data_IF_082203998835
#
_entry.id   IF_082203998835
#
_cell.length_a   1.000
_cell.length_b   1.000
_cell.length_c   1.000
_cell.angle_alpha   90.00
_cell.angle_beta   90.00
_cell.angle_gamma   90.00
#
_symmetry.space_group_name_H-M   'P 1'
#
loop_
_entity.id
_entity.type
_entity.pdbx_description
1 polymer ?
#
# COMPACT_ATOMS: atom_id res chain seq x y z
N UNK A 1 -32.49 -0.02 -11.41
CA UNK A 1 -31.41 0.86 -10.34
C UNK A 1 -31.94 1.27 -9.30
N UNK A 2 -31.70 0.72 -7.98
CA UNK A 2 -32.49 1.43 -6.81
C UNK A 2 -31.60 2.30 -6.16
N UNK A 3 -32.48 3.67 -5.84
CA UNK A 3 -31.34 4.78 -5.77
C UNK A 3 -31.12 4.74 -4.39
N UNK A 4 -29.73 5.40 -4.26
CA UNK A 4 -28.79 5.83 -3.04
C UNK A 4 -30.16 5.82 -1.47
N UNK A 5 -30.06 5.24 -0.96
CA UNK A 5 -31.06 5.35 0.79
C UNK A 5 -30.05 7.10 1.06
N UNK A 6 -31.01 8.10 1.37
CA UNK A 6 -30.66 9.40 1.63
C UNK A 6 -30.13 10.25 2.98
N UNK A 7 -29.71 8.42 3.38
CA UNK A 7 -28.61 8.85 5.01
C UNK A 7 -27.44 8.43 4.95
N UNK A 8 -26.79 7.80 3.62
CA UNK A 8 -25.30 7.01 3.83
C UNK A 8 -24.19 7.91 3.83
N UNK A 9 -23.42 8.57 5.01
CA UNK A 9 -22.41 9.04 4.75
C UNK A 9 -21.54 8.83 3.76
N UNK A 10 -20.74 9.76 3.30
CA UNK A 10 -19.84 9.80 2.18
C UNK A 10 -18.86 8.88 2.69
N UNK A 11 -18.02 7.82 2.15
CA UNK A 11 -17.62 6.40 2.23
C UNK A 11 -16.01 7.11 1.75
N UNK A 12 -14.79 7.10 2.50
CA UNK A 12 -13.42 7.75 2.25
C UNK A 12 -12.82 6.21 3.04
N UNK A 13 -11.90 5.61 2.10
CA UNK A 13 -11.04 4.54 2.37
C UNK A 13 -9.41 5.68 2.03
N UNK A 14 -9.07 5.29 3.37
CA UNK A 14 -7.97 5.62 3.39
C UNK A 14 -7.04 4.54 3.51
N UNK A 15 -5.91 4.59 2.81
CA UNK A 15 -5.00 3.20 2.15
C UNK A 15 -3.19 3.88 2.84
N UNK A 16 -3.19 3.26 3.80
CA UNK A 16 -2.03 3.92 4.80
C UNK A 16 -0.83 2.67 4.78
N UNK A 17 0.05 2.80 3.32
CA UNK A 17 0.73 1.40 3.72
C UNK A 17 1.81 1.25 4.09
N UNK A 18 2.37 1.44 4.55
CA UNK A 18 3.63 1.40 5.67
C UNK A 18 4.04 2.76 7.01
N UNK A 19 4.73 1.95 7.91
CA UNK A 19 5.12 2.64 9.00
C UNK A 19 5.44 4.71 8.75
N UNK A 20 5.65 4.71 7.80
CA UNK A 20 6.31 6.41 7.60
C UNK A 20 4.88 6.96 7.26
N UNK A 21 4.03 6.08 6.13
CA UNK A 21 2.20 6.97 6.04
C UNK A 21 1.99 6.51 7.42
N UNK A 22 1.62 5.91 8.00
CA UNK A 22 1.32 6.10 10.06
C UNK A 22 1.46 7.11 10.39
N UNK A 23 3.02 7.38 10.67
CA UNK A 23 3.28 8.43 11.29
C UNK A 23 2.82 9.55 10.74
N UNK A 24 2.67 10.13 9.69
CA UNK A 24 2.38 11.25 8.73
C UNK A 24 0.95 11.30 9.39
N UNK A 25 0.46 10.45 8.98
CA UNK A 25 -1.26 10.56 9.37
C UNK A 25 -1.83 10.63 10.90
N UNK A 26 -0.56 9.93 11.87
CA UNK A 26 -1.25 9.87 13.10
C UNK A 26 0.05 10.40 14.10
N UNK A 27 0.84 10.69 13.89
CA UNK A 27 1.44 11.84 14.42
C UNK A 27 2.03 13.66 13.99
N UNK A 28 0.59 13.86 13.62
CA UNK A 28 0.60 14.79 12.62
C UNK A 28 -0.62 15.77 13.20
N UNK A 29 -1.80 16.62 12.85
CA UNK A 29 -3.23 17.17 13.34
C UNK A 29 -4.01 16.43 12.33
N UNK A 30 -3.57 15.54 11.28
CA UNK A 30 -4.28 14.92 10.24
C UNK A 30 -5.27 14.28 10.92
N UNK A 31 -4.71 12.83 11.63
CA UNK A 31 -5.86 11.92 12.19
C UNK A 31 -6.54 13.08 13.40
N UNK A 32 -6.49 13.98 14.02
CA UNK A 32 -7.62 14.56 14.49
C UNK A 32 -8.45 15.75 13.70
N UNK A 33 -7.76 16.16 12.45
CA UNK A 33 -8.56 16.42 11.63
C UNK A 33 -9.73 15.73 11.14
N UNK A 34 -9.17 14.86 10.57
CA UNK A 34 -10.02 13.50 10.20
C UNK A 34 -11.37 12.88 11.60
N UNK A 35 -11.13 12.82 12.61
CA UNK A 35 -11.67 12.52 13.65
C UNK A 35 -13.16 14.19 13.81
N UNK A 36 -12.54 15.18 13.76
CA UNK A 36 -13.39 16.36 13.61
C UNK A 36 -13.94 16.43 12.66
N UNK A 37 -13.79 15.59 11.12
CA UNK A 37 -14.93 15.54 10.33
C UNK A 37 -16.16 15.21 10.43
N UNK A 38 -17.04 15.51 9.93
CA UNK A 38 -18.32 15.31 10.09
C UNK A 38 -18.58 15.06 8.79
N UNK A 39 -20.43 14.25 8.36
CA UNK A 39 -20.85 13.61 6.99
C UNK A 39 -19.41 12.35 6.29
N UNK A 40 -18.72 12.00 6.98
CA UNK A 40 -18.30 11.55 6.35
C UNK A 40 -17.70 9.84 7.34
N UNK A 41 -17.72 8.34 6.26
CA UNK A 41 -17.12 7.60 7.33
C UNK A 41 -15.57 6.80 6.54
N UNK A 42 -14.95 6.66 7.27
CA UNK A 42 -13.62 6.70 7.36
C UNK A 42 -12.95 5.66 7.61
N UNK A 43 -12.50 4.48 6.57
CA UNK A 43 -11.39 3.40 6.78
C UNK A 43 -10.09 4.01 6.42
N UNK A 44 -9.57 3.69 8.02
CA UNK A 44 -8.02 3.97 8.08
C UNK A 44 -7.35 2.24 7.63
N UNK A 45 -7.01 2.37 6.79
CA UNK A 45 -6.26 0.67 6.21
C UNK A 45 -4.45 0.88 6.58
N UNK A 46 -4.14 0.27 7.49
CA UNK A 46 -2.92 -0.01 7.82
C UNK A 46 -2.06 -0.90 8.30
N UNK A 47 -1.20 -1.43 8.24
CA UNK A 47 -0.22 -2.69 8.35
C UNK A 47 -0.09 -2.80 9.58
N UNK A 48 -0.28 -2.02 10.85
CA UNK A 48 0.18 -2.35 12.20
C UNK A 48 -1.49 -2.44 13.09
N UNK A 49 -1.25 -3.80 13.64
CA UNK A 49 -2.72 -4.01 14.53
C UNK A 49 -2.86 -3.13 15.45
N UNK A 50 -2.02 -2.30 16.40
CA UNK A 50 -1.93 -1.01 17.39
C UNK A 50 -2.38 -0.03 17.30
N UNK A 51 -2.30 0.27 16.04
CA UNK A 51 -3.12 1.84 15.48
C UNK A 51 -4.62 1.52 15.35
N UNK A 52 -5.24 0.34 15.86
CA UNK A 52 -6.83 -0.02 16.26
C UNK A 52 -7.07 0.53 17.55
N UNK A 53 -5.93 0.22 18.47
CA UNK A 53 -6.25 1.60 19.66
C UNK A 53 -6.52 2.87 19.55
N UNK A 54 -5.22 3.57 18.62
CA UNK A 54 -4.91 4.90 18.58
C UNK A 54 -6.14 5.53 17.91
N UNK A 55 -6.99 4.60 17.25
CA UNK A 55 -8.29 4.78 16.58
C UNK A 55 -9.26 5.51 17.61
N UNK A 56 -9.54 4.03 18.33
CA UNK A 56 -10.46 3.94 19.17
C UNK A 56 -10.60 5.10 20.43
N UNK A 57 -9.13 5.04 20.84
CA UNK A 57 -9.23 6.34 21.84
C UNK A 57 -9.78 7.99 21.27
N UNK A 58 -9.78 7.95 20.47
CA UNK A 58 -10.65 9.44 19.84
C UNK A 58 -12.15 9.30 19.60
N UNK A 59 -12.65 8.92 20.22
CA UNK A 59 -14.09 8.99 20.30
C UNK A 59 -14.96 8.43 19.57
N UNK A 60 -13.94 8.75 18.05
CA UNK A 60 -14.61 9.27 16.67
C UNK A 60 -15.42 8.21 16.05
N UNK A 61 -16.58 7.53 16.05
CA UNK A 61 -17.56 6.47 15.75
C UNK A 61 -17.53 6.37 14.29
N UNK A 62 -16.99 7.27 13.31
CA UNK A 62 -17.05 7.47 11.85
C UNK A 62 -15.69 6.88 11.29
N UNK A 63 -14.71 6.34 12.19
CA UNK A 63 -13.10 6.71 12.15
C UNK A 63 -13.27 5.23 12.21
N UNK A 64 -13.07 4.31 11.35
CA UNK A 64 -12.66 2.99 11.49
C UNK A 64 -11.39 2.29 11.43
N UNK A 65 -10.64 1.40 12.11
CA UNK A 65 -9.43 0.77 11.80
C UNK A 65 -9.68 -0.36 10.85
N UNK A 66 -9.17 -0.74 10.00
CA UNK A 66 -9.06 -1.87 8.84
C UNK A 66 -7.63 -2.45 8.49
N UNK A 67 -7.35 -3.86 8.77
CA UNK A 67 -6.15 -4.24 8.62
C UNK A 67 -5.87 -4.37 7.04
N UNK A 68 -4.56 -3.61 6.76
CA UNK A 68 -4.20 -3.39 5.14
C UNK A 68 -4.11 -4.87 4.29
N UNK A 69 -3.60 -5.82 4.99
CA UNK A 69 -3.61 -6.84 4.26
C UNK A 69 -4.73 -7.97 4.26
N UNK A 70 -5.88 -7.78 5.12
CA UNK A 70 -6.94 -8.38 5.30
C UNK A 70 -8.25 -7.22 5.07
N UNK A 71 -9.10 -6.27 4.22
CA UNK A 71 -9.82 -5.33 4.76
C UNK A 71 -10.76 -5.95 5.25
N UNK A 72 -11.59 -6.79 3.97
CA UNK A 72 -12.78 -7.06 4.00
C UNK A 72 -13.23 -8.00 5.32
N UNK A 73 -14.26 -8.01 5.27
CA UNK A 73 -14.85 -8.37 6.84
C UNK A 73 -14.78 -9.95 6.48
N UNK A 74 -14.33 -11.39 7.58
CA UNK A 74 -14.94 -12.27 7.08
C UNK A 74 -16.84 -12.15 6.49
N UNK A 75 -16.76 -12.68 5.78
CA UNK A 75 -18.53 -13.27 4.89
C UNK A 75 -18.41 -14.76 5.21
N UNK A 76 -19.38 -15.28 5.50
CA UNK A 76 -19.90 -16.41 5.36
C UNK A 76 -20.19 -17.17 3.65
N UNK A 77 -20.16 -16.03 2.88
CA UNK A 77 -20.04 -16.21 1.83
C UNK A 77 -18.91 -15.91 0.97
N UNK A 78 -18.00 -17.00 0.70
CA UNK A 78 -16.39 -17.10 0.57
C UNK A 78 -16.95 -16.67 -1.57
N UNK A 79 -16.27 -16.26 -2.06
CA UNK A 79 -15.74 -15.87 -3.12
C UNK A 79 -15.58 -16.96 -4.01
N UNK A 80 -16.89 -16.77 -5.37
CA UNK A 80 -17.05 -18.32 -5.83
C UNK A 80 -15.69 -18.89 -5.85
N UNK A 81 -15.08 -20.75 -6.23
CA UNK A 81 -14.10 -21.32 -6.06
C UNK A 81 -13.21 -21.65 -7.22
N UNK A 82 -13.93 -20.49 -8.39
CA UNK A 82 -13.08 -20.34 -9.59
C UNK A 82 -12.24 -19.63 -9.63
N UNK A 83 -12.27 -18.39 -8.84
CA UNK A 83 -11.74 -16.78 -8.62
C UNK A 83 -10.80 -17.18 -7.59
N UNK A 84 -10.68 -18.18 -6.84
CA UNK A 84 -9.60 -19.03 -5.86
C UNK A 84 -8.64 -19.47 -6.31
N UNK A 85 -9.09 -20.75 -7.40
CA UNK A 85 -8.14 -21.22 -8.70
C UNK A 85 -7.31 -20.26 -8.95
N UNK A 86 -7.36 -19.95 -10.23
CA UNK A 86 -6.60 -18.77 -10.90
C UNK A 86 -5.54 -18.06 -10.17
N UNK A 87 -5.80 -17.24 -9.39
CA UNK A 87 -5.07 -16.51 -7.94
C UNK A 87 -4.44 -17.31 -7.20
N UNK A 88 -5.10 -18.24 -6.88
CA UNK A 88 -3.97 -19.48 -5.94
C UNK A 88 -3.20 -19.90 -6.57
N UNK A 89 -3.03 -20.51 -8.19
CA UNK A 89 -1.68 -20.93 -8.58
C UNK A 89 -0.49 -19.86 -9.07
N UNK A 90 -1.52 -18.74 -9.45
CA UNK A 90 -0.43 -17.32 -8.99
C UNK A 90 0.30 -17.32 -8.74
N UNK A 91 -0.45 -17.11 -7.14
CA UNK A 91 0.08 -17.21 -5.82
C UNK A 91 1.31 -18.10 -5.17
N UNK A 92 0.54 -19.48 -5.82
CA UNK A 92 1.32 -20.32 -5.22
C UNK A 92 2.55 -20.33 -5.75
N UNK A 93 2.87 -19.92 -7.73
CA UNK A 93 4.32 -19.66 -7.76
C UNK A 93 4.89 -19.48 -7.22
N UNK A 94 4.82 -17.61 -7.19
CA UNK A 94 4.74 -16.60 -6.57
C UNK A 94 5.46 -16.81 -5.48
N UNK A 95 4.92 -17.30 -4.14
CA UNK A 95 4.91 -18.25 -2.97
C UNK A 95 6.14 -19.22 -2.90
N UNK A 96 5.88 -20.03 -3.59
CA UNK A 96 7.13 -21.56 -3.89
C UNK A 96 8.15 -21.60 -4.84
N UNK A 97 8.22 -20.72 -6.15
CA UNK A 97 9.30 -20.28 -7.28
C UNK A 97 10.04 -19.14 -6.85
N UNK A 98 9.46 -18.30 -5.93
CA UNK A 98 9.96 -16.69 -6.37
C UNK A 98 9.77 -15.47 -5.46
N UNK A 99 9.85 -16.63 -3.95
CA UNK A 99 9.39 -16.14 -2.80
C UNK A 99 10.28 -15.07 -2.12
N UNK A 100 11.05 -15.19 -2.42
CA UNK A 100 12.10 -14.04 -2.26
C UNK A 100 12.74 -12.96 -3.20
N UNK A 101 12.85 -13.76 -4.76
CA UNK A 101 13.60 -13.42 -5.48
C UNK A 101 12.85 -12.69 -6.91
N UNK A 102 11.61 -13.00 -6.88
CA UNK A 102 10.68 -12.02 -7.69
C UNK A 102 9.82 -11.10 -6.96
N UNK A 103 10.41 -10.21 -6.19
CA UNK A 103 10.02 -9.72 -5.58
C UNK A 103 10.13 -7.93 -5.56
N UNK A 104 9.74 -7.26 -5.21
CA UNK A 104 9.64 -5.70 -5.50
C UNK A 104 11.29 -5.39 -4.98
N UNK A 105 11.82 -5.66 -3.94
CA UNK A 105 13.03 -5.43 -3.61
C UNK A 105 14.20 -5.61 -4.31
N UNK A 106 13.89 -6.87 -5.31
CA UNK A 106 14.65 -7.52 -6.00
C UNK A 106 14.69 -6.71 -7.16
N UNK A 107 13.51 -6.44 -8.00
CA UNK A 107 13.70 -4.96 -8.85
C UNK A 107 14.82 -4.25 -8.39
N UNK A 108 14.24 -3.52 -7.10
CA UNK A 108 14.73 -1.77 -7.16
C UNK A 108 15.90 -2.46 -6.62
N UNK A 109 16.86 -3.43 -6.41
CA UNK A 109 18.60 -3.93 -5.36
C UNK A 109 18.93 -4.14 -7.08
N UNK A 110 18.41 -4.54 -8.17
CA UNK A 110 18.95 -4.72 -9.93
C UNK A 110 18.93 -3.63 -10.33
N UNK A 111 17.76 -2.48 -10.42
CA UNK A 111 17.87 -1.20 -11.29
C UNK A 111 18.86 -0.42 -10.31
N UNK A 112 19.16 -0.23 -9.11
CA UNK A 112 19.87 0.63 -8.66
C UNK A 112 21.54 0.28 -8.50
N UNK A 113 21.44 -1.15 -8.62
CA UNK A 113 22.68 -1.84 -9.23
C UNK A 113 23.33 -1.57 -10.32
N UNK A 114 22.51 -1.91 -11.95
CA UNK A 114 22.48 -1.32 -12.94
C UNK A 114 22.68 0.03 -13.16
N UNK A 115 22.00 0.70 -12.34
CA UNK A 115 22.16 2.21 -12.59
C UNK A 115 23.20 2.98 -12.16
N UNK A 116 24.44 2.07 -11.30
CA UNK A 116 24.95 2.77 -10.61
C UNK A 116 24.41 4.10 -10.07
N UNK A 117 23.08 4.25 -8.92
CA UNK A 117 23.00 5.23 -8.01
C UNK A 117 23.88 5.19 -7.12
N UNK A 118 24.73 6.32 -6.77
CA UNK A 118 25.83 6.86 -5.80
C UNK A 118 24.62 6.46 -4.51
N UNK A 119 23.71 6.94 -4.24
CA UNK A 119 22.84 6.97 -3.33
C UNK A 119 22.83 5.40 -2.73
N UNK A 120 22.44 4.30 -3.57
CA UNK A 120 22.30 3.16 -3.15
C UNK A 120 24.09 2.43 -2.60
N UNK A 121 24.92 2.63 -3.68
CA UNK A 121 26.08 2.46 -3.39
C UNK A 121 26.22 3.05 -1.80
N UNK A 122 26.23 4.02 -1.40
CA UNK A 122 26.65 4.67 -0.20
C UNK A 122 25.83 3.66 1.02
N UNK A 123 24.66 3.73 0.57
CA UNK A 123 23.96 2.67 1.58
C UNK A 123 24.46 1.20 1.71
N UNK A 124 25.33 0.67 0.41
CA UNK A 124 25.77 -0.63 0.98
C UNK A 124 27.10 -0.99 1.89
N UNK A 125 27.62 0.74 1.98
CA UNK A 125 28.32 0.58 2.75
C UNK A 125 28.83 1.11 4.33
N UNK A 126 27.28 1.08 4.37
CA UNK A 126 26.85 1.65 5.82
C UNK A 126 27.18 0.40 6.68
N UNK A 127 27.35 0.94 8.32
CA UNK A 127 27.39 -0.43 9.17
C UNK A 127 25.90 -0.75 9.12
N UNK A 128 26.01 -1.84 9.65
CA UNK A 128 24.61 -2.88 9.99
C UNK A 128 23.65 -2.30 10.42
N UNK A 129 23.98 -1.49 11.61
CA UNK A 129 22.89 -1.12 12.78
C UNK A 129 22.38 0.04 11.73
N UNK A 130 23.05 1.08 10.94
CA UNK A 130 22.34 1.84 10.05
C UNK A 130 21.80 1.37 8.87
N UNK A 131 22.04 0.08 8.36
CA UNK A 131 21.56 -0.44 7.41
C UNK A 131 20.35 -1.21 7.88
N UNK A 132 20.24 -1.42 8.79
CA UNK A 132 18.91 -1.88 9.83
C UNK A 132 17.41 -0.53 9.79
N UNK A 133 18.16 0.52 10.69
CA UNK A 133 17.43 1.73 10.52
C UNK A 133 16.81 2.52 8.68
N UNK A 134 17.41 2.22 7.91
CA UNK A 134 16.70 2.79 6.79
C UNK A 134 16.63 1.71 5.92
N UNK A 135 16.45 0.58 6.88
CA UNK A 135 15.31 -1.13 6.61
C UNK A 135 14.22 -1.00 6.13
N UNK A 136 13.87 -0.01 8.30
CA UNK A 136 12.88 0.11 8.73
C UNK A 136 12.32 1.36 8.17
N UNK A 137 12.84 2.45 7.55
CA UNK A 137 12.39 3.53 6.80
C UNK A 137 11.93 2.95 5.31
N UNK A 138 12.17 1.94 5.06
CA UNK A 138 11.85 1.58 3.43
C UNK A 138 13.27 1.73 2.53
N UNK A 139 14.28 2.68 3.06
CA UNK A 139 15.54 3.11 2.10
C UNK A 139 16.56 2.41 2.14
N UNK A 140 16.35 0.89 2.80
CA UNK A 140 17.52 0.15 2.79
C UNK A 140 16.76 -1.69 1.94
N UNK A 141 17.69 -1.95 1.00
CA UNK A 141 17.33 -3.20 0.63
C UNK A 141 18.49 -4.04 1.17
N UNK A 142 18.53 -4.72 0.82
CA UNK A 142 19.50 -6.09 1.43
C UNK A 142 19.92 -6.89 0.17
N UNK A 143 21.86 -7.11 0.24
CA UNK A 143 22.13 -7.41 -0.91
C UNK A 143 22.06 -8.97 -1.57
N UNK A 144 21.40 -9.67 -0.54
CA UNK A 144 20.56 -10.95 -0.95
C UNK A 144 19.73 -10.71 -2.05
N UNK A 145 18.83 -9.88 -2.25
CA UNK A 145 17.82 -9.60 -3.29
C UNK A 145 18.57 -9.30 -4.43
N UNK A 146 19.81 -8.74 -4.79
CA UNK A 146 20.29 -8.64 -5.96
C UNK A 146 20.42 -10.25 -6.43
N UNK A 147 21.15 -11.11 -5.54
CA UNK A 147 21.15 -12.31 -6.13
C UNK A 147 20.41 -13.64 -6.92
N UNK A 148 20.77 -14.33 -7.81
CA UNK A 148 21.90 -14.33 -8.68
C UNK A 148 22.53 -12.78 -9.86
N UNK A 149 23.74 -12.50 -9.85
CA UNK A 149 24.09 -11.63 -10.44
C UNK A 149 22.95 -9.96 -11.02
N UNK A 150 23.44 -9.59 -9.90
CA UNK A 150 22.86 -8.32 -9.84
C UNK A 150 22.77 -7.16 -10.73
N UNK A 151 23.97 -7.50 -11.27
CA UNK A 151 24.56 -6.33 -12.56
C UNK A 151 23.91 -7.42 -14.03
N UNK A 152 22.74 -7.96 -14.31
CA UNK A 152 22.56 -8.44 -15.52
C UNK A 152 20.89 -8.35 -15.52
N UNK A 153 21.35 -7.16 -17.20
CA UNK A 153 20.26 -6.36 -17.26
C UNK A 153 18.64 -7.98 -17.96
N UNK A 154 19.00 -8.78 -17.97
CA UNK A 154 18.46 -9.86 -18.87
C UNK A 154 17.58 -10.46 -17.38
N UNK A 155 18.25 -11.05 -16.50
CA UNK A 155 17.48 -10.76 -15.04
C UNK A 155 16.57 -9.90 -14.99
N UNK A 156 17.15 -8.60 -14.76
CA UNK A 156 16.25 -7.43 -14.36
C UNK A 156 14.61 -7.02 -15.07
N UNK A 157 15.15 -7.67 -16.60
CA UNK A 157 13.99 -8.08 -17.40
C UNK A 157 13.00 -8.74 -17.12
N UNK A 158 13.59 -10.06 -16.91
CA UNK A 158 12.46 -10.95 -16.64
C UNK A 158 12.08 -11.28 -15.40
N UNK A 159 13.02 -10.52 -14.14
CA UNK A 159 12.02 -10.39 -12.63
C UNK A 159 10.77 -9.11 -12.90
N UNK A 160 11.44 -8.33 -13.83
CA UNK A 160 10.40 -7.16 -14.48
C UNK A 160 8.83 -7.56 -14.83
N UNK A 161 8.99 -8.64 -16.22
CA UNK A 161 7.84 -9.07 -16.74
C UNK A 161 7.40 -10.35 -15.79
N UNK A 162 7.92 -10.83 -15.05
CA UNK A 162 7.05 -11.41 -13.86
C UNK A 162 6.51 -10.89 -12.76
N UNK A 163 7.17 -9.88 -12.03
CA UNK A 163 6.26 -9.30 -10.97
C UNK A 163 5.82 -8.56 -11.31
N UNK A 164 5.40 -8.06 -12.97
CA UNK A 164 4.56 -7.34 -13.64
C UNK A 164 3.30 -7.87 -14.16
N UNK A 165 3.43 -9.33 -14.55
CA UNK A 165 2.78 -10.28 -15.28
C UNK A 165 1.22 -10.17 -14.24
N UNK A 166 2.11 -10.44 -12.88
CA UNK A 166 0.65 -10.62 -11.81
C UNK A 166 0.26 -8.54 -11.59
N UNK A 167 0.54 -8.08 -11.98
CA UNK A 167 0.49 -6.64 -11.93
C UNK A 167 -1.10 -6.45 -12.21
N UNK A 168 -1.75 -7.12 -13.17
CA UNK A 168 -3.29 -6.95 -12.93
C UNK A 168 -4.03 -7.76 -12.37
N UNK A 169 -4.00 -8.77 -11.69
CA UNK A 169 -4.90 -9.83 -10.62
C UNK A 169 -4.92 -8.91 -9.76
N UNK A 170 -6.18 -9.14 -8.94
CA UNK A 170 -6.73 -8.30 -7.58
C UNK A 170 -6.69 -8.79 -6.82
N UNK A 171 -6.64 -8.57 -5.33
CA UNK A 171 -6.11 -9.41 -4.61
C UNK A 171 -7.46 -9.62 -4.04
N UNK A 172 -8.11 -10.78 -3.87
CA UNK A 172 -9.59 -11.31 -3.53
C UNK A 172 -9.86 -10.38 -2.07
N UNK A 173 -8.53 -10.18 -1.70
CA UNK A 173 -9.32 -9.92 0.05
C UNK A 173 -9.87 -8.35 0.37
N UNK A 174 -8.79 -7.69 -0.82
CA UNK A 174 -8.89 -5.99 -0.92
C UNK A 174 -9.98 -5.54 -1.85
N UNK A 175 -10.37 -6.75 -2.82
CA UNK A 175 -11.58 -6.41 -3.91
C UNK A 175 -12.84 -6.83 -3.53
N UNK A 176 -12.82 -7.96 -1.81
CA UNK A 176 -14.43 -8.32 -1.26
C UNK A 176 -14.58 -6.82 -0.31
N UNK A 177 -13.46 -6.10 -0.21
CA UNK A 177 -13.56 -4.95 0.92
C UNK A 177 -14.25 -3.88 -0.40
N UNK A 178 -14.26 -3.52 -1.12
CA UNK A 178 -14.13 -2.84 -2.39
C UNK A 178 -16.19 -2.79 -2.85
N UNK A 179 -16.51 -4.06 -2.68
CA UNK A 179 -17.60 -4.97 -2.71
C UNK A 179 -18.71 -4.99 -2.07
N UNK A 180 -17.96 -4.80 -0.43
CA UNK A 180 -18.39 -4.59 1.02
C UNK A 180 -19.10 -3.02 1.76
N UNK A 181 -17.80 -2.56 1.57
CA UNK A 181 -17.67 -1.59 1.94
C UNK A 181 -18.03 0.16 1.24
N UNK A 182 -18.01 -0.64 -0.22
CA UNK A 182 -18.27 0.48 -1.51
C UNK A 182 -18.31 1.83 -1.31
N UNK A 183 -16.91 2.04 -1.26
CA UNK A 183 -15.80 3.72 -0.65
C UNK A 183 -16.19 4.48 -1.81
N UNK A 184 -16.85 5.38 -1.67
CA UNK A 184 -16.77 6.77 -2.69
C UNK A 184 -15.63 7.56 -2.78
N UNK A 185 -14.45 7.72 -2.29
CA UNK A 185 -13.06 8.06 -2.77
C UNK A 185 -12.23 7.08 -1.87
N UNK A 186 -10.88 6.96 -2.68
CA UNK A 186 -9.77 6.42 -1.83
C UNK A 186 -8.83 7.01 -1.88
N UNK A 187 -8.32 7.33 -0.72
CA UNK A 187 -6.73 8.06 -0.58
C UNK A 187 -5.81 7.37 -0.09
N UNK A 188 -4.57 7.79 -1.25
CA UNK A 188 -3.49 6.78 -1.30
C UNK A 188 -2.66 7.80 -0.28
N UNK A 189 -2.08 7.15 0.74
CA UNK A 189 -0.67 8.16 1.09
C UNK A 189 0.37 7.12 1.43
N UNK A 190 1.49 8.15 0.28
CA UNK A 190 2.68 7.61 -0.32
C UNK A 190 2.68 6.84 -1.69
N UNK A 191 1.79 7.71 -2.23
CA UNK A 191 1.68 6.93 -3.62
C UNK A 191 2.72 6.30 -4.31
N UNK A 192 3.56 6.36 -4.41
CA UNK A 192 4.85 5.48 -4.57
C UNK A 192 5.33 4.46 -4.15
N UNK A 193 4.41 3.72 -3.17
CA UNK A 193 4.66 2.36 -2.28
C UNK A 193 3.84 1.56 -3.57
N UNK A 194 4.43 0.53 -3.61
CA UNK A 194 4.11 -0.39 -4.28
C UNK A 194 2.83 -1.21 -3.88
N UNK A 195 3.07 -1.31 -2.84
CA UNK A 195 1.95 -2.20 -1.87
C UNK A 195 0.66 -1.84 -1.88
N UNK A 196 0.13 -0.24 -2.35
CA UNK A 196 -1.39 0.29 -2.81
C UNK A 196 -1.78 -0.37 -4.11
N UNK A 197 -1.13 -1.18 -4.83
CA UNK A 197 -2.05 -1.52 -5.84
C UNK A 197 -2.82 -2.39 -6.22
N UNK A 198 -3.06 -3.49 -5.19
CA UNK A 198 -4.28 -3.73 -5.31
C UNK A 198 -5.49 -3.09 -4.96
N UNK A 199 -5.26 -2.10 -3.94
CA UNK A 199 -6.01 -1.00 -3.83
C UNK A 199 -6.72 0.06 -5.11
N UNK A 200 -5.39 0.39 -6.02
CA UNK A 200 -5.69 1.38 -6.92
C UNK A 200 -5.92 0.65 -8.03
N UNK A 201 -6.05 -1.02 -8.13
CA UNK A 201 -6.88 -1.83 -9.16
C UNK A 201 -8.36 -1.68 -8.76
N UNK A 202 -8.13 -2.74 -7.93
CA UNK A 202 -9.55 -2.49 -6.87
C UNK A 202 -11.02 -1.35 -7.32
N UNK A 203 -9.97 0.01 -7.04
CA UNK A 203 -10.69 0.78 -7.10
C UNK A 203 -10.59 1.58 -8.24
N UNK A 204 -10.30 1.53 -9.64
CA UNK A 204 -10.49 1.43 -11.01
C UNK A 204 -11.51 0.62 -11.49
N UNK A 205 -11.41 -0.49 -11.32
CA UNK A 205 -12.24 -1.49 -11.68
C UNK A 205 -13.70 -1.25 -11.55
N UNK A 206 -14.27 -0.40 -10.37
CA UNK A 206 -15.03 0.03 -9.77
C UNK A 206 -15.54 1.40 -10.08
N UNK A 207 -14.83 2.43 -10.95
CA UNK A 207 -14.58 3.29 -11.37
C UNK A 207 -14.54 4.58 -10.01
N UNK A 208 -14.23 4.09 -8.85
CA UNK A 208 -14.11 5.20 -7.61
C UNK A 208 -12.84 5.67 -7.54
N UNK A 209 -13.14 6.97 -7.66
CA UNK A 209 -12.52 8.35 -7.21
C UNK A 209 -11.11 7.91 -6.17
N UNK A 210 -10.07 8.31 -7.05
CA UNK A 210 -8.81 8.28 -6.42
C UNK A 210 -7.80 9.42 -6.23
N UNK A 211 -7.49 9.63 -4.78
CA UNK A 211 -6.59 10.73 -4.95
C UNK A 211 -5.42 10.09 -4.09
N UNK A 212 -4.18 10.75 -4.27
CA UNK A 212 -2.62 10.49 -4.09
C UNK A 212 -2.21 11.60 -3.46
N UNK A 213 -1.17 11.76 -2.44
CA UNK A 213 -0.28 12.50 -2.12
C UNK A 213 1.20 11.65 -1.70
N UNK A 214 2.32 12.82 -1.69
CA UNK A 214 3.52 11.78 -1.79
C UNK A 214 3.73 12.85 -0.42
N UNK A 215 4.47 12.26 0.36
CA UNK A 215 5.14 13.20 1.70
C UNK A 215 7.00 12.52 1.62
N UNK A 216 7.36 13.68 1.46
CA UNK A 216 8.88 13.65 1.74
C UNK A 216 9.67 13.53 3.54
N UNK A 217 10.36 12.92 3.60
CA UNK A 217 11.30 12.86 5.09
C UNK A 217 11.73 14.11 5.00
N UNK A 218 11.93 15.40 4.51
CA UNK A 218 12.57 16.29 4.93
C UNK A 218 11.59 17.48 4.78
N UNK A 219 11.70 17.45 6.40
CA UNK A 219 10.79 18.60 6.97
C UNK A 219 8.77 17.95 7.14
N UNK A 220 8.74 18.27 8.11
CA UNK A 220 7.17 19.00 7.94
C UNK A 220 6.99 19.96 7.26
N UNK A 221 6.25 20.43 6.03
CA UNK A 221 6.10 21.51 5.15
C UNK A 221 5.75 22.49 6.10
N UNK A 222 6.43 23.33 6.71
CA UNK A 222 5.63 24.75 7.38
C UNK A 222 3.93 24.73 7.33
N UNK A 223 3.23 25.10 7.98
CA UNK A 223 1.77 24.47 8.17
C UNK A 223 1.49 25.12 6.53
N UNK A 224 1.57 24.60 5.40
CA UNK A 224 0.62 25.42 4.20
C UNK A 224 1.00 24.33 3.09
N UNK A 225 0.08 23.94 2.33
CA UNK A 225 0.74 23.09 1.14
C UNK A 225 0.98 21.65 0.95
N UNK A 226 0.29 20.84 0.66
CA UNK A 226 0.02 19.83 0.30
C UNK A 226 0.28 19.82 -1.08
N UNK A 227 1.26 19.54 -2.15
CA UNK A 227 0.64 19.11 -3.23
C UNK A 227 -0.32 17.77 -3.46
N UNK A 228 -1.26 18.45 -3.89
CA UNK A 228 -2.36 17.20 -4.20
C UNK A 228 -1.30 17.01 -5.97
N UNK A 229 -1.14 15.63 -6.19
CA UNK A 229 -1.08 14.88 -7.04
C UNK A 229 -2.80 14.28 -7.60
N UNK A 230 -3.13 14.76 -8.19
CA UNK A 230 -4.28 13.84 -9.04
C UNK A 230 -4.12 13.06 -9.97
N UNK A 231 -3.84 11.76 -10.07
CA UNK A 231 -3.63 10.77 -10.80
C UNK A 231 -4.84 10.60 -11.56
N UNK A 232 -5.06 11.07 -12.81
CA UNK A 232 -6.38 10.57 -13.98
C UNK A 232 -6.28 9.32 -14.10
#
# INVERSE_FOLDING_TARGET
MKPPEKNSRARLAMVIPNGMAVRTIFETPVLAQLAALDGWQVDLLTPRAEDAARIASLQAPHLRWRAFQAPAMPTRNAPAPGRRLLSGWHRALEATIFRERAQFPNLYYRFNSLSGFTAHRHKMQMSAERRAQEAEAGHYVHAHYGHPRPLSWRLLRAVYAFYYAGWQGGDSRVEAYFDQERPGLVLFVHVQNHAIRPYSVAARRRGVPMLGFITSWTNPPPAARWPLVCAG
#
